data_IF_461311396806
#
_entry.id   IF_461311396806
#
_cell.length_a   1.000
_cell.length_b   1.000
_cell.length_c   1.000
_cell.angle_alpha   90.00
_cell.angle_beta   90.00
_cell.angle_gamma   90.00
#
_symmetry.space_group_name_H-M   'P 1'
#
loop_
_entity.id
_entity.type
_entity.pdbx_description
1 polymer ?
#
# COMPACT_ATOMS: atom_id res chain seq x y z
N UNK A 1 -32.66 1.53 30.17
CA UNK A 1 -32.43 2.01 29.13
C UNK A 1 -32.10 3.28 28.93
N UNK A 2 -30.24 2.87 29.17
CA UNK A 2 -29.41 2.74 27.68
C UNK A 2 -28.60 4.33 27.52
N UNK A 3 -28.20 5.03 28.49
CA UNK A 3 -27.44 6.19 27.80
C UNK A 3 -26.07 4.98 27.11
N UNK A 4 -25.70 5.90 25.69
CA UNK A 4 -25.06 5.62 25.46
C UNK A 4 -23.26 6.59 25.16
N UNK A 5 -22.51 6.33 26.17
CA UNK A 5 -21.36 6.78 26.19
C UNK A 5 -20.47 6.64 24.97
N UNK A 6 -20.15 7.40 24.30
CA UNK A 6 -19.70 7.49 23.37
C UNK A 6 -18.42 7.78 24.15
N UNK A 7 -17.38 6.80 24.23
CA UNK A 7 -15.95 7.53 25.04
C UNK A 7 -15.17 8.02 24.00
N UNK A 8 -15.04 9.43 24.02
CA UNK A 8 -14.17 10.36 23.26
C UNK A 8 -12.65 10.04 24.22
N UNK A 9 -12.14 9.25 23.83
CA UNK A 9 -10.92 9.85 24.32
C UNK A 9 -10.20 11.12 24.21
N UNK A 10 -10.06 11.63 25.09
CA UNK A 10 -9.45 12.70 25.78
C UNK A 10 -8.42 12.93 25.03
N UNK A 11 -8.14 13.63 23.78
CA UNK A 11 -7.01 14.15 22.84
C UNK A 11 -6.06 15.19 23.75
N UNK A 12 -4.68 14.80 24.02
CA UNK A 12 -3.88 16.02 24.02
C UNK A 12 -3.13 16.18 23.56
N UNK A 13 -3.12 17.74 22.99
CA UNK A 13 -2.50 18.60 22.46
C UNK A 13 -1.37 18.97 23.81
N UNK A 14 -0.23 18.45 23.90
CA UNK A 14 1.08 18.31 24.79
C UNK A 14 2.10 17.49 25.28
N UNK A 15 2.11 16.90 24.29
CA UNK A 15 3.87 15.81 24.20
C UNK A 15 4.93 15.06 25.16
N UNK A 16 3.98 14.55 26.42
CA UNK A 16 4.32 13.68 27.62
C UNK A 16 3.59 12.65 27.88
N UNK A 17 2.90 12.13 27.80
CA UNK A 17 1.96 11.09 28.12
C UNK A 17 0.51 10.52 27.26
N UNK A 18 0.46 9.32 26.94
CA UNK A 18 -0.76 9.44 26.45
C UNK A 18 -1.98 8.76 27.48
N UNK A 19 -3.22 9.44 27.69
CA UNK A 19 -3.91 8.95 29.15
C UNK A 19 -3.78 8.16 29.30
N UNK A 20 -4.15 7.19 28.76
CA UNK A 20 -4.57 5.59 29.07
C UNK A 20 -3.20 5.03 30.06
N UNK A 21 -1.70 5.41 29.39
CA UNK A 21 -0.39 4.70 30.23
C UNK A 21 -0.62 5.52 31.74
N UNK A 22 -1.67 6.03 31.99
CA UNK A 22 -1.42 6.44 33.74
C UNK A 22 -2.45 4.88 34.37
N UNK A 23 -3.22 4.47 33.55
CA UNK A 23 -4.11 3.66 33.94
C UNK A 23 -3.82 2.00 33.89
N UNK A 24 -2.30 1.83 33.46
CA UNK A 24 -1.95 0.56 32.99
C UNK A 24 -1.16 0.43 33.76
N UNK A 25 -1.10 -1.24 34.66
CA UNK A 25 -0.12 -1.98 35.35
C UNK A 25 0.79 -2.33 34.16
N UNK A 26 2.16 -2.22 34.96
CA UNK A 26 3.52 -1.91 34.18
C UNK A 26 4.23 -3.70 34.17
N UNK A 27 3.08 -4.47 33.33
CA UNK A 27 3.57 -5.74 32.64
C UNK A 27 3.68 -5.43 31.67
N UNK A 28 5.28 -5.34 31.80
CA UNK A 28 5.95 -4.57 30.25
C UNK A 28 6.52 -5.99 29.41
N UNK A 29 5.72 -6.49 28.32
CA UNK A 29 6.25 -7.00 27.36
C UNK A 29 6.84 -6.45 26.57
N UNK A 30 7.74 -6.37 25.81
CA UNK A 30 8.42 -5.43 24.74
C UNK A 30 7.48 -5.57 23.70
N UNK A 31 7.30 -4.74 22.50
CA UNK A 31 6.17 -5.17 21.40
C UNK A 31 7.10 -4.18 20.61
N UNK A 32 6.72 -4.32 19.22
CA UNK A 32 7.14 -3.57 18.11
C UNK A 32 5.68 -3.15 17.17
N UNK A 33 5.87 -1.83 16.94
CA UNK A 33 4.28 -1.30 16.11
C UNK A 33 4.87 -1.21 14.89
N UNK A 34 3.70 -1.65 13.46
CA UNK A 34 4.26 -1.64 12.18
C UNK A 34 2.45 -0.72 11.60
N UNK A 35 3.44 0.20 10.81
CA UNK A 35 2.14 1.07 10.61
C UNK A 35 2.19 1.30 9.05
N UNK A 36 0.66 0.42 8.17
CA UNK A 36 0.74 1.07 6.31
C UNK A 36 -0.46 2.44 6.57
N UNK A 37 -0.02 3.42 6.38
CA UNK A 37 -0.64 4.63 5.71
C UNK A 37 -1.01 4.88 4.22
N UNK A 38 -2.53 4.28 4.17
CA UNK A 38 -2.71 4.52 2.73
C UNK A 38 -3.58 6.07 2.32
N UNK A 39 -4.40 6.28 1.52
CA UNK A 39 -4.68 7.17 1.03
C UNK A 39 -5.83 7.51 1.28
N UNK A 40 -6.63 6.45 2.24
CA UNK A 40 -8.20 6.59 2.68
C UNK A 40 -8.34 5.67 4.31
N UNK A 41 -7.34 4.66 4.77
CA UNK A 41 -7.07 4.46 5.85
C UNK A 41 -5.63 4.44 6.58
N UNK A 42 -5.27 4.51 7.77
CA UNK A 42 -4.22 3.70 8.45
C UNK A 42 -4.16 2.59 8.90
N UNK A 43 -3.28 1.85 9.26
CA UNK A 43 -3.92 0.78 10.16
C UNK A 43 -2.56 0.21 10.81
N UNK A 44 -2.70 0.22 12.28
CA UNK A 44 -1.65 0.02 13.09
C UNK A 44 -1.53 -1.34 13.59
N UNK A 45 -0.78 -1.90 13.68
CA UNK A 45 -0.08 -3.67 14.52
C UNK A 45 0.67 -3.56 15.45
N UNK A 46 0.39 -4.01 16.74
CA UNK A 46 1.07 -4.31 17.35
C UNK A 46 1.38 -5.43 17.56
N UNK A 47 2.87 -6.23 17.82
CA UNK A 47 3.38 -7.16 17.81
C UNK A 47 3.76 -7.56 19.37
N UNK A 48 4.23 -8.63 19.66
CA UNK A 48 5.16 -8.72 20.99
C UNK A 48 7.14 -8.44 20.10
N UNK A 49 7.62 -8.33 20.62
CA UNK A 49 8.90 -8.78 20.67
C UNK A 49 9.23 -10.18 20.71
N UNK A 50 9.22 -10.64 19.48
CA UNK A 50 9.64 -11.76 18.90
C UNK A 50 10.94 -12.52 18.85
N UNK A 51 11.42 -13.44 19.78
CA UNK A 51 12.58 -14.25 20.25
C UNK A 51 13.51 -14.28 18.21
N UNK A 52 14.76 -13.81 18.28
CA UNK A 52 15.33 -13.70 17.22
C UNK A 52 15.58 -15.05 16.37
N UNK A 53 14.59 -15.36 15.80
CA UNK A 53 15.04 -16.67 15.21
C UNK A 53 14.38 -16.48 13.73
N UNK A 54 15.28 -17.14 13.08
CA UNK A 54 14.60 -17.54 11.15
C UNK A 54 13.18 -18.41 10.75
N UNK A 55 12.69 -18.83 11.89
CA UNK A 55 11.86 -19.30 12.02
C UNK A 55 10.53 -18.38 12.51
N UNK A 56 9.59 -18.02 11.77
CA UNK A 56 8.53 -16.69 12.34
C UNK A 56 7.64 -17.92 12.61
N UNK A 57 6.44 -17.60 13.73
CA UNK A 57 5.63 -18.35 14.17
C UNK A 57 4.31 -18.58 13.13
N UNK A 58 3.28 -19.22 12.76
CA UNK A 58 2.50 -19.42 11.60
C UNK A 58 1.05 -20.07 12.24
N UNK A 59 -0.08 -19.08 12.53
CA UNK A 59 0.33 -17.67 12.47
C UNK A 59 0.97 -16.58 13.06
N UNK A 60 1.70 -15.41 12.35
CA UNK A 60 2.40 -14.55 13.37
C UNK A 60 1.51 -13.80 14.52
N UNK A 61 1.75 -13.72 15.54
CA UNK A 61 0.99 -12.99 16.98
C UNK A 61 0.95 -11.68 16.50
N UNK A 62 -0.31 -11.30 16.90
CA UNK A 62 -1.03 -10.27 16.97
C UNK A 62 -1.62 -9.88 18.25
N UNK A 63 -1.19 -9.08 19.01
CA UNK A 63 -1.28 -8.21 20.05
C UNK A 63 -2.61 -7.37 20.16
N UNK A 64 -2.58 -6.49 19.17
CA UNK A 64 -3.78 -5.69 18.55
C UNK A 64 -3.92 -4.93 17.41
N UNK A 65 -4.95 -4.54 16.61
CA UNK A 65 -5.16 -3.59 15.72
C UNK A 65 -5.79 -2.61 16.30
N UNK A 66 -5.54 -1.34 15.24
CA UNK A 66 -6.22 -0.28 15.18
C UNK A 66 -6.37 0.15 13.80
N UNK A 67 -7.58 0.89 13.38
CA UNK A 67 -7.47 1.70 11.94
C UNK A 67 -7.93 2.89 12.30
N UNK A 68 -7.52 4.07 11.89
CA UNK A 68 -7.82 5.28 11.75
C UNK A 68 -7.82 5.77 10.18
N UNK A 69 -8.50 7.08 10.20
CA UNK A 69 -8.50 7.61 8.47
C UNK A 69 -7.21 8.11 8.03
N UNK A 70 -7.13 8.64 6.82
CA UNK A 70 -6.19 9.10 5.81
C UNK A 70 -4.88 9.54 6.39
N UNK A 71 -4.30 9.15 6.79
CA UNK A 71 -2.27 9.85 7.25
C UNK A 71 -1.73 10.00 6.50
N UNK A 72 -1.90 10.17 5.02
CA UNK A 72 -1.13 11.06 3.39
C UNK A 72 -1.85 12.45 3.56
N UNK A 73 -0.07 13.07 4.06
CA UNK A 73 -0.64 14.38 4.31
C UNK A 73 -1.02 15.52 2.67
N UNK A 74 -0.39 14.66 1.83
CA UNK A 74 -1.04 15.74 0.37
C UNK A 74 -2.82 15.18 0.34
N UNK A 75 -2.72 13.89 0.54
CA UNK A 75 -4.82 14.04 0.70
C UNK A 75 -5.09 14.58 1.91
N UNK A 76 -4.79 15.17 3.00
CA UNK A 76 -5.49 15.54 3.86
C UNK A 76 -5.47 17.29 4.26
N UNK A 77 -4.19 17.84 3.34
CA UNK A 77 -4.68 18.93 3.32
C UNK A 77 -3.66 19.92 4.23
N UNK A 78 -3.84 19.37 5.57
CA UNK A 78 -3.02 19.43 6.83
C UNK A 78 -2.35 18.80 7.67
N UNK A 79 -1.07 19.44 7.90
CA UNK A 79 0.08 18.25 8.28
C UNK A 79 -0.59 18.28 10.22
N UNK A 80 -1.08 18.72 10.47
CA UNK A 80 -1.43 18.55 11.74
C UNK A 80 -2.35 17.80 12.15
N UNK A 81 -3.60 17.42 10.76
CA UNK A 81 -4.43 15.83 10.92
C UNK A 81 -3.82 14.66 10.60
N UNK A 82 -2.68 14.48 9.43
CA UNK A 82 -2.10 13.29 9.39
C UNK A 82 -1.21 13.16 10.63
N UNK A 83 -0.60 14.02 11.27
CA UNK A 83 -0.27 13.51 12.85
C UNK A 83 -1.10 13.28 13.89
N UNK A 84 -2.09 13.80 14.12
CA UNK A 84 -2.77 13.15 15.20
C UNK A 84 -3.74 12.39 14.55
N UNK A 85 -3.76 11.48 13.54
CA UNK A 85 -4.49 10.22 12.76
C UNK A 85 -3.32 8.81 13.46
N UNK A 86 -2.13 10.10 12.99
CA UNK A 86 -0.95 8.47 13.41
C UNK A 86 -0.77 8.89 14.87
N UNK A 87 -1.06 9.58 15.89
CA UNK A 87 -1.16 9.10 17.12
C UNK A 87 -2.20 9.01 17.96
N UNK A 88 -3.56 8.99 17.04
CA UNK A 88 -4.70 7.97 17.58
C UNK A 88 -4.47 6.69 17.51
N UNK A 89 -3.81 6.38 15.88
CA UNK A 89 -3.88 4.89 15.38
C UNK A 89 -2.91 4.00 16.96
N UNK A 90 -2.12 4.51 16.88
CA UNK A 90 -0.58 3.64 18.04
C UNK A 90 -1.30 4.28 18.90
N UNK A 91 -2.28 4.96 19.38
CA UNK A 91 -2.61 5.25 21.29
C UNK A 91 -3.90 3.64 21.22
N UNK A 92 -4.53 3.92 20.14
CA UNK A 92 -5.76 2.41 20.54
C UNK A 92 -5.01 1.24 20.11
N UNK A 93 -4.03 1.03 19.71
CA UNK A 93 -3.71 0.10 19.20
C UNK A 93 -2.58 -0.74 20.66
N UNK A 94 -1.56 0.41 21.16
CA UNK A 94 -0.91 0.01 22.57
C UNK A 94 -2.31 -0.21 23.43
N UNK A 95 -3.21 0.83 23.22
CA UNK A 95 -3.97 0.98 24.46
C UNK A 95 -4.70 -0.24 24.62
N UNK A 96 -5.20 -1.09 23.35
CA UNK A 96 -5.93 -2.53 23.16
C UNK A 96 -4.57 -3.19 23.26
N UNK A 97 -3.60 -3.31 23.15
CA UNK A 97 -2.82 -4.79 23.10
C UNK A 97 -2.35 -4.66 24.87
N UNK A 98 -2.79 -3.74 25.72
CA UNK A 98 -1.94 -3.57 27.11
C UNK A 98 -0.75 -3.05 27.70
N UNK A 99 -0.58 -2.27 26.39
CA UNK A 99 0.90 -1.92 26.40
C UNK A 99 1.27 -0.41 26.11
N UNK A 100 2.15 -0.02 26.58
CA UNK A 100 2.66 1.71 26.79
C UNK A 100 3.45 1.36 25.71
N UNK A 101 4.20 3.33 25.62
CA UNK A 101 5.18 3.48 24.64
C UNK A 101 6.46 3.05 24.77
N UNK A 102 6.68 3.25 26.55
CA UNK A 102 8.02 2.19 27.43
C UNK A 102 8.20 1.13 26.96
N UNK A 103 7.41 0.12 26.56
CA UNK A 103 7.83 -0.81 26.05
C UNK A 103 7.65 -1.16 24.67
N UNK A 104 7.45 -0.18 23.73
CA UNK A 104 7.40 -0.16 22.48
C UNK A 104 9.53 -0.15 22.49
N UNK A 105 10.01 -1.23 20.97
CA UNK A 105 11.00 -1.16 21.07
C UNK A 105 11.39 -0.48 19.62
N UNK A 106 10.64 -0.76 18.44
CA UNK A 106 10.71 -0.18 16.98
C UNK A 106 9.32 0.06 17.13
N UNK A 107 9.49 1.12 15.96
CA UNK A 107 8.15 1.39 15.12
C UNK A 107 8.45 1.50 13.74
N UNK A 108 8.11 1.13 12.66
CA UNK A 108 7.74 0.91 10.94
C UNK A 108 6.51 1.57 10.61
N UNK A 109 6.86 2.85 10.31
CA UNK A 109 5.77 3.81 9.67
C UNK A 109 5.64 3.84 8.07
N UNK A 110 5.04 2.72 7.35
CA UNK A 110 5.02 2.86 5.80
C UNK A 110 4.32 4.03 5.03
N UNK A 111 4.12 4.96 4.65
CA UNK A 111 3.38 6.21 4.29
C UNK A 111 3.22 6.27 2.71
N UNK A 112 2.32 5.81 2.30
CA UNK A 112 1.99 6.61 0.48
C UNK A 112 2.43 8.22 0.27
N UNK A 113 2.95 8.21 -0.76
CA UNK A 113 3.68 9.46 -0.90
C UNK A 113 5.15 9.59 -0.33
N UNK A 114 5.56 8.83 0.49
CA UNK A 114 6.96 9.42 1.41
C UNK A 114 8.23 8.88 -0.13
N UNK A 115 8.33 10.17 -1.26
CA UNK A 115 9.03 9.80 -1.94
C UNK A 115 10.77 10.03 -1.76
N UNK A 116 11.09 11.25 -0.57
CA UNK A 116 11.91 11.55 -0.93
C UNK A 116 12.73 11.67 0.85
N UNK A 117 13.77 11.54 0.93
CA UNK A 117 14.30 11.92 2.18
C UNK A 117 13.94 13.13 2.83
N UNK A 118 13.77 13.88 2.59
CA UNK A 118 12.66 15.46 3.01
C UNK A 118 11.18 14.46 3.97
N UNK A 119 10.99 13.65 3.22
CA UNK A 119 9.16 13.47 3.38
C UNK A 119 9.64 12.49 4.83
N UNK A 120 10.43 11.76 4.52
CA UNK A 120 11.21 10.55 5.60
C UNK A 120 11.36 11.44 6.64
N UNK A 121 12.21 12.22 6.79
CA UNK A 121 12.69 12.83 8.20
C UNK A 121 11.73 13.81 8.83
N UNK A 122 10.62 14.63 8.00
CA UNK A 122 9.36 14.92 8.37
C UNK A 122 8.48 14.43 9.22
N UNK A 123 8.72 13.28 8.55
CA UNK A 123 7.51 12.07 9.69
C UNK A 123 8.41 11.37 10.85
N UNK A 124 9.43 11.44 10.54
CA UNK A 124 10.57 10.96 11.69
C UNK A 124 10.45 11.59 12.19
N UNK A 125 10.34 12.68 12.66
CA UNK A 125 9.98 14.23 13.40
C UNK A 125 9.09 13.86 14.17
N UNK A 126 7.76 13.93 13.96
CA UNK A 126 6.53 13.78 14.36
C UNK A 126 6.85 12.54 15.08
N UNK A 127 7.44 10.89 15.02
CA UNK A 127 7.06 9.96 15.26
C UNK A 127 8.14 10.03 16.79
N UNK A 128 9.32 11.02 16.33
CA UNK A 128 10.35 11.28 17.30
C UNK A 128 9.84 12.02 18.46
N UNK A 129 9.03 12.88 18.50
CA UNK A 129 8.20 13.55 19.66
C UNK A 129 7.06 12.36 20.13
N UNK A 130 6.68 11.69 19.38
CA UNK A 130 5.47 10.81 20.01
C UNK A 130 6.32 9.40 20.96
N UNK A 131 7.08 9.14 20.87
CA UNK A 131 7.72 7.63 21.36
C UNK A 131 9.18 8.37 22.31
N UNK A 132 9.68 7.78 23.43
CA UNK A 132 10.60 7.86 23.87
C UNK A 132 12.08 7.30 23.33
N UNK A 133 13.09 7.99 23.75
CA UNK A 133 14.32 8.20 23.26
C UNK A 133 15.14 6.73 22.01
N UNK A 134 14.86 5.77 22.95
CA UNK A 134 15.61 4.07 22.85
C UNK A 134 14.55 3.54 21.86
N UNK A 135 13.23 4.36 21.52
CA UNK A 135 12.73 3.84 20.74
C UNK A 135 13.20 3.63 19.15
N UNK A 136 13.21 2.44 18.54
CA UNK A 136 14.03 3.00 17.13
C UNK A 136 12.72 2.97 16.17
N UNK A 137 13.05 4.42 15.10
CA UNK A 137 11.72 4.73 14.46
C UNK A 137 12.63 4.81 12.53
N UNK A 138 11.32 4.40 11.96
CA UNK A 138 11.88 4.26 10.51
C UNK A 138 10.38 4.83 10.03
N UNK A 139 10.98 4.87 8.89
CA UNK A 139 9.61 5.61 7.80
C UNK A 139 9.83 5.29 6.70
N UNK A 140 8.87 4.85 5.73
CA UNK A 140 9.10 3.70 4.67
C UNK A 140 8.42 4.37 4.01
N UNK A 141 8.64 3.95 2.17
CA UNK A 141 7.38 4.00 1.44
C UNK A 141 6.67 2.65 1.54
N UNK A 142 5.31 2.82 1.15
CA UNK A 142 4.19 2.06 1.60
C UNK A 142 4.10 0.51 0.68
N UNK A 143 5.10 0.93 -0.76
CA UNK A 143 5.71 -0.47 -1.12
C UNK A 143 6.53 -1.12 -0.46
N UNK A 144 7.64 -0.68 0.21
CA UNK A 144 8.12 -1.63 1.12
C UNK A 144 7.39 -2.53 2.05
N UNK A 145 6.62 -1.73 2.82
CA UNK A 145 6.04 -2.79 3.88
C UNK A 145 5.05 -3.59 2.82
N UNK A 146 4.83 -3.09 1.87
CA UNK A 146 3.79 -4.41 0.62
C UNK A 146 4.78 -5.39 0.46
N UNK A 147 6.24 -5.09 -0.05
CA UNK A 147 6.87 -6.25 -0.25
C UNK A 147 7.29 -7.02 0.88
N UNK A 148 7.47 -6.52 1.98
CA UNK A 148 8.00 -7.06 3.20
C UNK A 148 6.40 -7.85 3.77
N UNK A 149 5.03 -7.58 3.42
CA UNK A 149 4.04 -9.01 4.14
C UNK A 149 4.16 -9.68 2.89
N UNK A 150 4.90 -9.89 1.61
CA UNK A 150 4.38 -11.03 0.74
C UNK A 150 5.88 -11.75 1.21
N UNK A 151 7.46 -11.42 1.48
CA UNK A 151 8.06 -12.00 1.90
C UNK A 151 8.50 -12.20 3.14
N UNK A 152 7.65 -12.02 3.79
CA UNK A 152 7.85 -12.30 5.58
C UNK A 152 8.65 -11.29 6.12
N UNK A 153 9.01 -10.14 5.70
CA UNK A 153 10.25 -9.04 6.25
C UNK A 153 11.17 -8.60 5.48
N UNK A 154 11.43 -9.70 4.75
CA UNK A 154 12.60 -9.91 4.24
C UNK A 154 12.77 -8.86 2.78
N UNK A 155 13.47 -7.85 2.83
CA UNK A 155 13.46 -6.80 1.61
C UNK A 155 14.51 -7.42 0.17
N UNK A 156 14.07 -8.41 -0.58
CA UNK A 156 14.50 -8.90 -1.54
C UNK A 156 13.37 -9.48 -2.67
N UNK A 157 13.54 -8.62 -4.11
CA UNK A 157 12.67 -9.41 -4.81
C UNK A 157 11.95 -8.11 -5.46
N UNK A 158 10.65 -8.22 -6.16
CA UNK A 158 9.96 -6.84 -6.20
C UNK A 158 8.62 -6.82 -5.97
N UNK A 159 8.18 -5.87 -5.44
CA UNK A 159 6.47 -5.94 -5.54
C UNK A 159 5.97 -5.03 -6.84
N UNK A 160 4.53 -5.56 -6.74
CA UNK A 160 3.48 -4.51 -8.05
C UNK A 160 2.61 -4.31 -7.54
N UNK A 161 2.49 -3.06 -7.04
CA UNK A 161 1.20 -2.65 -6.46
C UNK A 161 0.11 -2.02 -7.73
N UNK A 162 -0.86 -2.46 -7.99
CA UNK A 162 -2.22 -1.99 -9.04
C UNK A 162 -3.65 -1.84 -8.10
N UNK A 163 -3.75 -0.49 -7.60
CA UNK A 163 -5.31 -0.01 -6.99
C UNK A 163 -5.93 1.09 -7.98
N UNK A 164 -5.77 2.11 -7.17
CA UNK A 164 -5.97 3.65 -7.58
C UNK A 164 -5.13 3.93 -8.76
N UNK A 165 -3.88 4.37 -8.21
CA UNK A 165 -2.52 4.09 -8.85
C UNK A 165 -1.44 2.54 -8.92
N UNK A 166 -0.32 3.02 -9.45
CA UNK A 166 0.10 1.81 -9.95
C UNK A 166 2.04 2.04 -9.27
N UNK A 167 2.53 1.04 -9.11
CA UNK A 167 4.10 1.08 -8.85
C UNK A 167 4.69 -0.05 -8.50
N UNK A 168 5.96 -0.08 -9.67
CA UNK A 168 7.05 -1.46 -9.17
C UNK A 168 8.05 -1.33 -8.43
N UNK A 169 8.60 -1.74 -7.73
CA UNK A 169 9.40 -1.60 -6.74
C UNK A 169 10.26 -2.75 -6.40
N UNK A 170 11.50 -2.79 -6.14
CA UNK A 170 12.18 -3.91 -5.89
C UNK A 170 13.61 -3.47 -5.02
N UNK A 171 14.20 -4.55 -4.49
CA UNK A 171 15.27 -4.29 -3.80
C UNK A 171 16.01 -5.76 -3.97
N UNK A 172 17.56 -5.78 -3.63
CA UNK A 172 18.35 -6.64 -3.94
C UNK A 172 19.05 -7.44 -2.38
N UNK A 173 20.16 -8.35 -2.06
CA UNK A 173 19.74 -8.56 -0.62
C UNK A 173 20.86 -8.10 -0.13
N UNK A 174 21.84 -6.84 -1.10
CA UNK A 174 22.64 -6.04 -0.91
C UNK A 174 22.02 -4.58 -0.29
N UNK A 175 20.79 -4.73 -0.51
CA UNK A 175 19.63 -2.82 -0.26
C UNK A 175 20.24 -2.33 -1.50
N UNK A 176 20.05 -2.23 -2.79
CA UNK A 176 19.99 -1.88 -4.02
C UNK A 176 18.74 -2.08 -4.18
N UNK A 177 18.26 -0.72 -4.29
CA UNK A 177 16.72 -0.77 -4.77
C UNK A 177 16.64 0.16 -6.21
N UNK A 178 15.34 0.10 -6.95
CA UNK A 178 14.89 0.30 -8.14
C UNK A 178 13.23 0.31 -8.17
N UNK A 179 13.04 1.15 -8.26
CA UNK A 179 11.51 1.62 -8.98
C UNK A 179 10.97 2.14 -10.07
N UNK A 180 9.69 2.00 -10.53
CA UNK A 180 8.85 2.11 -12.08
C UNK A 180 7.03 2.47 -11.58
N UNK A 181 7.01 3.36 -12.85
CA UNK A 181 5.66 3.75 -12.42
C UNK A 181 5.40 4.85 -11.02
N UNK A 182 4.69 5.02 -10.51
CA UNK A 182 3.94 5.43 -9.46
C UNK A 182 4.34 6.75 -9.83
N UNK A 183 4.46 7.37 -10.79
CA UNK A 183 4.51 9.18 -11.10
C UNK A 183 3.01 9.66 -11.39
N UNK A 184 2.40 9.02 -10.83
CA UNK A 184 0.91 9.30 -11.30
C UNK A 184 0.08 9.95 -12.28
N UNK A 185 -1.27 9.45 -12.70
CA UNK A 185 -2.04 9.64 -13.42
C UNK A 185 -1.82 9.96 -14.69
N UNK A 186 -1.26 11.07 -14.70
CA UNK A 186 -1.00 12.36 -16.04
C UNK A 186 0.42 11.85 -16.51
N UNK A 187 1.27 11.44 -15.27
CA UNK A 187 2.60 10.58 -16.19
C UNK A 187 2.79 9.25 -16.48
N UNK A 188 2.03 8.50 -16.18
CA UNK A 188 1.87 7.12 -16.91
C UNK A 188 1.35 5.67 -16.08
N UNK A 189 0.46 6.33 -14.95
CA UNK A 189 0.08 4.90 -14.14
C UNK A 189 -0.76 4.13 -15.06
N UNK A 190 -0.68 3.83 -16.35
CA UNK A 190 -2.13 3.18 -16.96
C UNK A 190 -2.04 2.07 -16.59
N UNK A 191 -1.52 1.31 -16.24
CA UNK A 191 -2.15 0.32 -15.64
C UNK A 191 -2.83 0.00 -14.34
N UNK A 192 -2.83 1.17 -13.55
CA UNK A 192 -3.53 1.24 -12.42
C UNK A 192 -4.99 1.29 -12.78
N UNK A 193 -5.84 1.28 -11.75
CA UNK A 193 -7.45 1.67 -11.87
C UNK A 193 -8.12 2.91 -12.20
N UNK A 194 -7.28 3.93 -11.95
CA UNK A 194 -7.25 5.34 -12.41
C UNK A 194 -7.01 5.35 -14.20
N UNK A 195 -5.85 4.48 -14.40
CA UNK A 195 -5.30 5.03 -15.86
C UNK A 195 -6.53 4.03 -16.51
N UNK A 196 -6.74 2.58 -16.15
CA UNK A 196 -7.79 1.87 -16.71
C UNK A 196 -9.04 2.61 -17.34
N UNK A 197 -9.69 3.26 -16.06
CA UNK A 197 -10.85 3.91 -16.03
C UNK A 197 -10.92 4.95 -17.04
N UNK A 198 -10.06 6.10 -17.10
CA UNK A 198 -9.47 7.26 -18.18
C UNK A 198 -9.70 6.62 -19.36
N UNK A 199 -8.73 5.84 -19.53
CA UNK A 199 -9.16 5.08 -20.96
C UNK A 199 -10.32 4.68 -21.36
N UNK A 200 -10.98 4.40 -20.56
CA UNK A 200 -12.11 3.67 -20.94
C UNK A 200 -13.08 4.90 -20.93
N UNK A 201 -13.09 6.03 -20.60
CA UNK A 201 -14.15 7.36 -20.52
C UNK A 201 -13.56 7.89 -22.04
N UNK A 202 -12.41 8.07 -22.30
CA UNK A 202 -11.60 8.64 -23.45
C UNK A 202 -12.41 7.95 -24.58
N UNK A 203 -12.72 6.30 -24.42
CA UNK A 203 -13.26 5.81 -25.63
C UNK A 203 -14.82 5.97 -26.05
N UNK A 204 -14.97 5.84 -24.55
CA UNK A 204 -17.09 6.52 -24.35
C UNK A 204 -16.66 8.02 -25.42
N UNK A 205 -15.86 8.75 -25.31
CA UNK A 205 -16.19 10.06 -25.57
C UNK A 205 -16.05 10.26 -27.12
N UNK A 206 -15.34 9.27 -27.48
CA UNK A 206 -14.70 9.05 -28.85
C UNK A 206 -15.53 8.04 -29.87
N UNK A 207 -16.63 7.36 -28.99
CA UNK A 207 -17.50 6.49 -29.74
C UNK A 207 -18.66 7.47 -30.26
N UNK A 208 -18.79 8.16 -29.06
CA UNK A 208 -19.82 9.33 -28.81
C UNK A 208 -19.48 10.64 -30.07
N UNK A 209 -18.44 11.01 -30.44
CA UNK A 209 -18.26 11.89 -31.23
C UNK A 209 -17.71 11.58 -32.66
N UNK A 210 -17.77 10.04 -32.59
CA UNK A 210 -17.58 9.06 -34.24
C UNK A 210 -15.94 9.21 -34.45
N UNK A 211 -15.24 9.57 -33.50
CA UNK A 211 -13.68 9.16 -33.35
C UNK A 211 -13.37 7.96 -33.18
N UNK A 212 -14.49 7.05 -32.84
CA UNK A 212 -13.65 5.53 -32.08
C UNK A 212 -15.42 4.50 -32.56
N UNK A 213 -15.26 3.22 -32.68
CA UNK A 213 -15.88 2.63 -32.37
C UNK A 213 -16.91 2.42 -31.51
N UNK A 214 -17.98 1.76 -31.72
CA UNK A 214 -19.42 2.05 -30.52
C UNK A 214 -19.31 0.93 -29.70
N UNK A 215 -18.85 1.25 -28.07
CA UNK A 215 -18.81 0.27 -27.74
C UNK A 215 -20.04 0.06 -25.96
N UNK A 216 -19.98 -1.25 -25.50
CA UNK A 216 -20.84 -1.47 -24.04
C UNK A 216 -20.12 -0.25 -23.14
N UNK A 217 -18.84 -0.01 -22.86
CA UNK A 217 -18.38 0.88 -21.74
C UNK A 217 -19.29 2.25 -21.68
N UNK A 218 -20.29 2.82 -23.27
CA UNK A 218 -20.73 4.08 -23.24
C UNK A 218 -21.90 3.98 -21.98
N UNK A 219 -22.80 2.62 -22.52
CA UNK A 219 -24.23 2.24 -21.81
C UNK A 219 -23.65 1.83 -20.22
N UNK A 220 -22.59 0.98 -20.39
CA UNK A 220 -22.77 0.41 -18.54
C UNK A 220 -21.89 1.71 -17.95
N UNK A 221 -21.19 2.74 -18.05
CA UNK A 221 -19.79 3.37 -17.47
C UNK A 221 -21.34 4.95 -16.78
N UNK A 222 -22.03 5.07 -18.10
CA UNK A 222 -23.55 6.41 -17.86
C UNK A 222 -24.27 5.34 -16.81
N UNK A 223 -25.11 4.05 -16.75
CA UNK A 223 -25.44 3.75 -15.99
C UNK A 223 -24.85 3.68 -14.62
N UNK A 224 -23.80 3.45 -14.72
CA UNK A 224 -23.16 3.37 -13.35
C UNK A 224 -22.97 4.25 -12.41
N UNK A 225 -22.73 5.61 -13.14
CA UNK A 225 -22.61 6.87 -12.53
C UNK A 225 -23.73 7.94 -12.68
N UNK A 226 -24.83 7.22 -13.49
CA UNK A 226 -26.36 7.90 -13.26
C UNK A 226 -26.38 9.23 -14.35
N UNK A 227 -25.65 9.26 -15.21
CA UNK A 227 -25.97 9.83 -16.61
C UNK A 227 -27.04 9.53 -17.79
N UNK A 228 -27.20 10.43 -17.97
CA UNK A 228 -28.29 9.84 -19.44
C UNK A 228 -27.61 10.24 -20.89
N UNK A 229 -26.29 10.89 -21.10
CA UNK A 229 -26.04 11.60 -22.01
C UNK A 229 -24.25 11.29 -22.22
N UNK A 230 -23.34 10.73 -23.04
CA UNK A 230 -21.69 11.08 -22.81
C UNK A 230 -21.68 12.73 -23.19
N UNK A 231 -22.51 13.52 -23.31
CA UNK A 231 -22.31 14.98 -23.27
C UNK A 231 -22.20 15.80 -21.88
N UNK A 232 -22.61 14.82 -20.58
CA UNK A 232 -22.72 15.22 -19.47
C UNK A 232 -21.58 14.80 -18.46
N UNK A 233 -20.24 14.17 -19.02
CA UNK A 233 -18.97 13.37 -18.79
C UNK A 233 -18.44 14.23 -18.47
N UNK A 234 -18.21 15.72 -19.02
CA UNK A 234 -17.03 16.66 -19.25
C UNK A 234 -17.38 17.49 -17.68
N UNK A 235 -18.60 17.47 -17.45
CA UNK A 235 -19.28 18.24 -16.38
C UNK A 235 -18.92 16.96 -15.27
N UNK A 236 -19.26 15.88 -15.27
CA UNK A 236 -18.76 14.83 -14.32
C UNK A 236 -17.71 14.32 -13.88
N UNK A 237 -16.50 14.67 -14.43
CA UNK A 237 -15.31 14.52 -14.46
C UNK A 237 -14.86 15.70 -13.82
N UNK A 238 -14.98 16.83 -14.11
CA UNK A 238 -14.12 17.84 -13.83
C UNK A 238 -14.97 18.58 -12.24
N UNK A 239 -15.96 17.68 -12.19
CA UNK A 239 -16.46 18.06 -10.68
C UNK A 239 -16.22 17.24 -9.44
N UNK A 240 -15.38 16.72 -9.81
CA UNK A 240 -14.43 16.15 -8.41
C UNK A 240 -13.07 15.54 -9.05
N UNK A 241 -12.06 15.88 -8.64
CA UNK A 241 -11.19 15.72 -8.85
C UNK A 241 -10.00 14.58 -8.52
N UNK A 242 -11.25 13.44 -7.63
CA UNK A 242 -10.59 12.07 -7.07
C UNK A 242 -10.43 11.54 -8.14
N UNK A 243 -9.17 10.80 -7.70
CA UNK A 243 -8.72 9.93 -8.49
C UNK A 243 -9.24 8.10 -7.53
N UNK A 244 -9.56 8.20 -7.07
CA UNK A 244 -10.42 6.96 -6.69
C UNK A 244 -11.52 6.85 -6.96
N UNK A 245 -12.58 7.96 -7.52
CA UNK A 245 -13.97 7.75 -7.72
C UNK A 245 -13.68 7.65 -9.43
N UNK A 246 -12.76 7.79 -10.25
CA UNK A 246 -12.60 7.70 -11.55
C UNK A 246 -12.63 6.23 -11.65
N UNK A 247 -10.77 5.73 -10.73
CA UNK A 247 -10.58 4.50 -10.68
C UNK A 247 -12.00 3.17 -10.19
N UNK A 248 -12.81 3.70 -9.56
CA UNK A 248 -13.88 2.87 -9.47
C UNK A 248 -14.64 2.68 -10.37
N UNK A 249 -14.51 2.97 -11.52
CA UNK A 249 -15.11 2.57 -12.69
C UNK A 249 -14.38 1.30 -13.61
N UNK A 250 -12.90 0.83 -12.75
CA UNK A 250 -12.29 0.18 -13.18
C UNK A 250 -13.23 -1.21 -13.45
N UNK A 251 -14.00 -2.26 -12.90
CA UNK A 251 -14.58 -3.03 -12.48
C UNK A 251 -15.87 -3.21 -13.89
N UNK A 252 -16.21 -1.80 -14.30
CA UNK A 252 -17.12 -1.92 -15.70
C UNK A 252 -15.98 -2.44 -16.54
N UNK A 253 -14.91 -1.51 -16.83
CA UNK A 253 -14.17 -2.34 -17.39
C UNK A 253 -13.74 -3.81 -18.15
N UNK A 254 -13.53 -4.26 -16.67
CA UNK A 254 -13.55 -5.36 -17.07
C UNK A 254 -14.89 -6.19 -17.01
N UNK A 255 -15.76 -6.17 -16.49
CA UNK A 255 -17.37 -6.42 -16.70
C UNK A 255 -17.28 -6.39 -18.60
N UNK A 256 -17.14 -5.71 -19.07
CA UNK A 256 -17.42 -5.42 -20.83
C UNK A 256 -16.33 -6.34 -21.36
N UNK A 257 -15.22 -6.24 -20.89
CA UNK A 257 -14.37 -6.93 -21.43
C UNK A 257 -14.61 -9.13 -21.17
N UNK A 258 -15.49 -8.68 -20.27
CA UNK A 258 -15.66 -10.47 -19.97
C UNK A 258 -16.89 -10.74 -20.87
N UNK A 259 -17.63 -9.48 -21.31
CA UNK A 259 -18.72 -9.69 -22.21
C UNK A 259 -18.69 -9.58 -23.84
N UNK A 260 -17.18 -9.89 -23.95
CA UNK A 260 -16.42 -9.56 -25.51
C UNK A 260 -16.16 -8.09 -26.15
N UNK A 261 -16.53 -7.36 -24.95
CA UNK A 261 -16.53 -5.76 -25.97
C UNK A 261 -14.86 -5.92 -26.40
N UNK A 262 -14.72 -5.46 -27.85
CA UNK A 262 -13.17 -5.11 -28.14
C UNK A 262 -12.52 -4.19 -27.46
N UNK A 263 -13.30 -3.50 -27.01
CA UNK A 263 -12.46 -1.87 -26.67
C UNK A 263 -12.11 -1.90 -25.17
N UNK A 264 -12.95 -2.74 -24.62
CA UNK A 264 -12.65 -2.88 -23.38
C UNK A 264 -11.55 -4.13 -22.68
N UNK A 265 -10.98 -5.07 -24.05
CA UNK A 265 -10.31 -5.92 -24.13
C UNK A 265 -8.86 -5.21 -23.70
N UNK A 266 -9.04 -4.62 -25.56
CA UNK A 266 -8.05 -3.89 -25.67
C UNK A 266 -7.26 -2.90 -24.69
N UNK A 267 -8.23 -2.55 -24.04
CA UNK A 267 -7.84 -1.26 -22.78
C UNK A 267 -7.22 -1.98 -21.53
N UNK A 268 -7.65 -3.54 -21.59
CA UNK A 268 -6.89 -4.20 -20.36
C UNK A 268 -5.84 -5.21 -20.80
N UNK A 269 -5.64 -5.07 -21.79
CA UNK A 269 -4.58 -5.60 -22.60
C UNK A 269 -3.29 -5.06 -22.89
N UNK A 270 -3.34 -3.50 -22.54
CA UNK A 270 -2.54 -2.45 -22.75
C UNK A 270 -2.16 -2.41 -21.02
N UNK A 271 -3.44 -2.29 -20.44
CA UNK A 271 -3.01 -2.20 -19.16
C UNK A 271 -2.05 -3.13 -18.47
N UNK A 272 -2.54 -4.79 -19.19
CA UNK A 272 -1.20 -6.16 -18.49
C UNK A 272 0.49 -5.17 -19.11
N UNK A 273 0.02 -4.74 -20.64
CA UNK A 273 1.74 -4.89 -21.00
C UNK A 273 2.45 -3.29 -20.05
N UNK A 274 1.65 -2.30 -19.69
CA UNK A 274 2.01 -1.13 -18.88
C UNK A 274 2.69 -1.46 -17.63
N UNK A 275 1.68 -2.82 -16.69
CA UNK A 275 1.91 -3.34 -15.19
C UNK A 275 3.24 -4.08 -15.57
N UNK A 276 3.24 -4.97 -16.65
CA UNK A 276 4.49 -5.73 -17.09
C UNK A 276 6.07 -5.28 -17.30
N UNK A 277 5.72 -4.39 -17.86
CA UNK A 277 7.09 -3.56 -18.66
C UNK A 277 7.42 -2.75 -16.94
N UNK A 278 6.72 -2.10 -16.08
CA UNK A 278 7.18 -1.84 -15.18
C UNK A 278 7.83 -2.32 -13.88
N UNK A 279 7.15 -3.73 -13.85
CA UNK A 279 8.44 -5.41 -12.95
C UNK A 279 9.28 -4.94 -13.75
N UNK A 280 9.38 -5.34 -15.25
CA UNK A 280 10.25 -5.30 -15.67
C UNK A 280 11.55 -4.79 -16.06
N UNK A 281 11.25 -3.65 -15.93
CA UNK A 281 11.99 -2.30 -15.89
C UNK A 281 12.77 -2.23 -14.31
N UNK A 282 12.36 -2.84 -13.46
CA UNK A 282 12.60 -3.22 -11.94
C UNK A 282 13.68 -4.13 -11.88
N UNK A 283 13.25 -5.52 -12.61
CA UNK A 283 14.27 -6.17 -12.32
C UNK A 283 15.25 -6.13 -13.40
N UNK A 284 15.22 -5.77 -14.32
CA UNK A 284 16.63 -5.24 -15.53
C UNK A 284 17.58 -4.24 -14.81
N UNK A 285 17.37 -3.52 -13.67
CA UNK A 285 17.86 -1.95 -12.79
C UNK A 285 18.38 -2.93 -11.91
N UNK A 286 17.90 -4.19 -11.39
CA UNK A 286 18.01 -4.05 -9.92
C UNK A 286 19.09 -5.82 -10.69
N UNK A 287 18.85 -6.33 -12.03
CA UNK A 287 19.21 -7.82 -11.71
C UNK A 287 18.89 -9.18 -11.30
N UNK A 288 17.81 -8.90 -10.47
CA UNK A 288 17.31 -9.84 -9.77
C UNK A 288 16.76 -11.21 -10.28
N UNK A 289 17.58 -11.66 -11.26
CA UNK A 289 17.49 -13.06 -12.09
C UNK A 289 18.98 -13.26 -12.06
N UNK A 290 19.95 -12.93 -11.57
CA UNK A 290 21.69 -12.96 -11.18
C UNK A 290 22.16 -12.74 -12.61
N UNK A 291 23.50 -13.14 -12.46
CA UNK A 291 24.51 -13.48 -14.22
C UNK A 291 23.73 -14.24 -15.17
N UNK A 292 23.30 -15.51 -14.91
CA UNK A 292 22.73 -16.38 -15.57
C UNK A 292 21.36 -15.86 -15.91
N UNK A 293 20.35 -15.42 -15.43
CA UNK A 293 19.16 -15.04 -15.75
C UNK A 293 18.20 -15.81 -14.95
N UNK A 294 18.81 -16.67 -14.28
CA UNK A 294 17.66 -18.21 -13.39
C UNK A 294 17.55 -17.94 -11.84
N UNK A 295 17.69 -16.81 -11.61
CA UNK A 295 17.60 -16.56 -10.14
C UNK A 295 16.14 -16.33 -9.64
N UNK A 296 15.85 -17.19 -8.76
CA UNK A 296 14.43 -16.91 -8.17
C UNK A 296 14.42 -15.54 -7.41
N UNK A 297 13.38 -14.53 -7.45
CA UNK A 297 12.61 -13.68 -7.02
C UNK A 297 11.60 -13.45 -6.51
N UNK A 298 10.87 -13.12 -5.62
CA UNK A 298 9.66 -12.76 -5.08
C UNK A 298 9.10 -11.57 -5.78
N UNK A 299 7.26 -12.31 -6.54
CA UNK A 299 7.21 -10.66 -7.42
C UNK A 299 5.68 -10.94 -6.14
N UNK A 300 5.82 -9.57 -5.57
CA UNK A 300 4.48 -9.75 -5.03
C UNK A 300 3.97 -8.84 -5.05
N UNK A 301 2.62 -9.05 -4.95
CA UNK A 301 1.36 -8.61 -5.81
C UNK A 301 0.36 -7.88 -5.00
N UNK A 302 0.02 -6.34 -5.10
CA UNK A 302 -1.07 -6.46 -4.08
C UNK A 302 -1.91 -4.45 -4.80
N UNK A 303 -3.12 -5.01 -4.07
CA UNK A 303 -3.78 -4.22 -5.02
C UNK A 303 -5.06 -4.69 -5.89
N UNK A 304 -6.21 -3.89 -5.87
CA UNK A 304 -7.32 -4.37 -6.11
C UNK A 304 -7.44 -4.65 -7.86
N UNK A 305 -6.94 -4.40 -8.59
CA UNK A 305 -6.34 -4.35 -9.80
C UNK A 305 -5.98 -5.62 -10.14
N UNK A 306 -5.56 -6.07 -8.85
CA UNK A 306 -4.49 -7.19 -9.08
C UNK A 306 -5.47 -8.04 -9.02
N UNK A 307 -6.31 -8.48 -7.78
CA UNK A 307 -7.29 -8.94 -7.59
C UNK A 307 -7.72 -10.35 -8.27
N UNK A 308 -7.70 -11.76 -7.62
CA UNK A 308 -8.29 -12.19 -9.00
C UNK A 308 -9.74 -12.48 -9.48
N UNK A 309 -9.84 -12.31 -10.52
CA UNK A 309 -11.36 -12.41 -10.96
C UNK A 309 -11.76 -13.37 -12.04
N UNK A 310 -12.53 -14.25 -11.99
CA UNK A 310 -13.26 -15.09 -12.69
C UNK A 310 -12.98 -15.57 -14.22
N UNK A 311 -13.59 -14.50 -15.29
CA UNK A 311 -13.15 -14.81 -16.65
C UNK A 311 -11.78 -13.81 -16.92
N UNK A 312 -11.42 -12.51 -16.44
CA UNK A 312 -10.82 -11.33 -17.10
C UNK A 312 -10.02 -11.28 -15.63
N UNK A 313 -8.71 -11.64 -15.40
CA UNK A 313 -8.04 -11.43 -14.46
C UNK A 313 -6.12 -11.01 -15.17
N UNK A 314 -6.31 -9.56 -14.39
CA UNK A 314 -5.23 -9.09 -15.01
C UNK A 314 -4.22 -9.64 -14.50
N UNK A 315 -4.34 -9.70 -13.07
CA UNK A 315 -3.10 -10.40 -12.41
C UNK A 315 -2.08 -11.41 -13.01
N UNK A 316 -3.28 -12.56 -13.18
CA UNK A 316 -2.67 -13.57 -14.15
C UNK A 316 -2.16 -13.29 -15.24
N UNK A 317 -2.62 -12.53 -16.22
CA UNK A 317 -1.97 -12.10 -17.07
C UNK A 317 -0.90 -11.14 -17.34
N UNK A 318 -0.37 -10.18 -16.56
CA UNK A 318 1.06 -9.72 -16.01
C UNK A 318 1.68 -10.89 -15.52
N UNK A 319 1.54 -11.61 -14.45
CA UNK A 319 2.60 -12.85 -14.42
C UNK A 319 2.80 -13.80 -15.62
N UNK A 320 1.99 -13.65 -16.43
CA UNK A 320 1.91 -14.82 -17.79
C UNK A 320 3.44 -14.16 -19.03
N UNK A 321 2.47 -12.48 -19.04
CA UNK A 321 3.77 -11.45 -19.27
C UNK A 321 5.53 -11.89 -18.99
N UNK A 322 5.14 -11.25 -17.48
CA UNK A 322 6.75 -11.41 -17.20
C UNK A 322 7.50 -13.03 -16.93
N UNK A 323 6.67 -13.76 -16.57
CA UNK A 323 7.18 -15.27 -16.52
C UNK A 323 7.80 -15.64 -18.22
N UNK A 324 7.35 -15.05 -18.93
CA UNK A 324 7.95 -15.19 -20.39
C UNK A 324 9.18 -14.58 -20.40
N UNK A 325 10.10 -13.27 -20.45
CA UNK A 325 10.95 -13.21 -19.86
C UNK A 325 12.33 -13.62 -18.59
N UNK A 326 11.15 -13.76 -17.78
CA UNK A 326 11.85 -13.93 -16.45
C UNK A 326 11.25 -15.38 -15.33
N UNK A 327 11.66 -16.45 -15.78
CA UNK A 327 10.77 -17.91 -14.89
C UNK A 327 10.67 -17.47 -13.73
N UNK A 328 12.37 -17.25 -13.16
CA UNK A 328 12.22 -17.15 -11.56
C UNK A 328 11.51 -16.58 -10.96
N UNK A 329 10.79 -15.47 -11.81
CA UNK A 329 9.71 -14.73 -11.32
C UNK A 329 8.39 -15.57 -10.37
N UNK A 330 8.99 -15.52 -9.13
CA UNK A 330 8.09 -16.25 -8.54
C UNK A 330 6.58 -15.32 -7.42
N UNK A 331 5.21 -15.00 -8.32
CA UNK A 331 4.34 -14.66 -8.30
C UNK A 331 3.59 -14.93 -6.30
N UNK A 332 3.96 -13.97 -5.46
CA UNK A 332 3.41 -13.73 -4.05
C UNK A 332 2.00 -13.19 -4.06
N UNK A 333 0.73 -13.05 -3.41
CA UNK A 333 -0.06 -12.27 -2.72
C UNK A 333 -0.13 -13.04 -1.34
N UNK A 334 0.21 -11.87 -0.73
CA UNK A 334 0.92 -11.69 1.17
C UNK A 334 -0.66 -12.21 1.08
N UNK A 335 -0.70 -13.25 2.67
CA UNK A 335 -1.09 -13.11 3.24
C UNK A 335 -1.72 -12.77 4.78
N UNK A 336 -0.74 -11.32 4.77
CA UNK A 336 -1.07 -10.43 5.96
C UNK A 336 -1.22 -9.02 5.20
N UNK A 337 -1.22 -8.09 6.05
CA UNK A 337 -1.48 -6.50 5.61
C UNK A 337 -0.49 -6.24 5.64
N UNK A 338 -0.18 -5.29 4.56
CA UNK A 338 1.33 -4.61 4.59
C UNK A 338 2.04 -3.87 6.19
N UNK A 339 0.76 -3.18 7.14
CA UNK A 339 0.92 -2.98 8.31
C UNK A 339 1.74 -4.39 8.81
N UNK A 340 1.75 -5.58 8.78
CA UNK A 340 2.38 -6.29 9.32
C UNK A 340 3.39 -6.87 8.60
N UNK A 341 3.64 -6.65 7.63
CA UNK A 341 5.11 -6.20 6.80
C UNK A 341 5.81 -5.14 7.13
N UNK A 342 5.40 -3.73 8.02
CA UNK A 342 6.12 -2.86 8.27
C UNK A 342 6.67 -3.34 9.68
N UNK A 343 5.49 -4.28 10.29
CA UNK A 343 6.01 -4.53 11.66
C UNK A 343 7.34 -6.05 12.07
N UNK A 344 7.46 -6.77 10.91
CA UNK A 344 8.17 -7.54 10.97
C UNK A 344 9.77 -6.34 10.21
N UNK A 345 9.43 -5.58 9.34
CA UNK A 345 10.62 -4.82 8.78
C UNK A 345 11.55 -4.11 10.15
N UNK A 346 10.50 -3.50 11.05
CA UNK A 346 11.06 -2.89 12.50
C UNK A 346 11.59 -4.01 13.20
N UNK A 347 11.06 -5.15 13.53
CA UNK A 347 11.67 -6.57 14.14
C UNK A 347 12.69 -6.17 13.58
N UNK A 348 13.26 -6.82 12.21
CA UNK A 348 14.13 -7.10 11.54
C UNK A 348 15.60 -6.22 11.95
N UNK A 349 15.13 -4.73 11.61
CA UNK A 349 16.03 -3.82 12.11
C UNK A 349 16.54 -3.87 13.71
N UNK A 350 15.80 -3.84 14.39
CA UNK A 350 15.77 -4.24 15.84
C UNK A 350 16.73 -5.43 16.38
N UNK A 351 16.05 -6.47 15.90
CA UNK A 351 17.33 -7.47 15.13
C UNK A 351 18.76 -7.31 15.28
N UNK A 352 18.99 -6.56 14.34
CA UNK A 352 20.12 -6.54 13.87
C UNK A 352 20.91 -5.61 14.52
N UNK A 353 20.33 -4.59 14.98
CA UNK A 353 20.83 -3.98 16.13
C UNK A 353 21.64 -4.33 17.56
N UNK A 354 20.62 -4.74 17.62
CA UNK A 354 21.00 -5.96 19.13
C UNK A 354 22.22 -6.61 18.81
N UNK A 355 22.23 -7.34 17.76
CA UNK A 355 23.41 -8.57 17.23
C UNK A 355 24.94 -7.56 17.20
N UNK A 356 24.66 -5.96 16.56
CA UNK A 356 25.64 -4.97 16.77
C UNK A 356 26.07 -4.83 18.16
N UNK A 357 25.66 -4.52 18.92
CA UNK A 357 25.68 -3.75 20.01
C UNK A 357 26.10 -4.61 20.70
N UNK A 358 26.67 -6.29 20.79
CA UNK A 358 27.11 -7.15 21.12
C UNK A 358 28.52 -8.08 21.26
N UNK A 359 28.41 -6.95 19.77
CA UNK A 359 30.16 -7.29 19.18
C UNK A 359 31.19 -6.19 19.51
N UNK A 360 30.88 -5.14 20.56
CA UNK A 360 31.52 -4.09 20.75
C UNK A 360 32.19 -4.04 22.37
#
# INVERSE_FOLDING_TARGET
MSGTATDVMKRYRNGEIWDFENEMPTLARDVILGLDGGTTSTLCICIPLMPFSDDLPDPLPVLATAVAGCSNHNSVGAETAARETLEQVMAEALSKSGSNRSSVRAVCLAVSGVNHPTDQERILSWLRHMFPSHVKLFVENDAVAALASGTLGKLHGCVLIAGTGTIAYGFTEDGREARAAGAGPVLGDWGSGYGIAAQALTAVVKAHDGRGPQTMLTSDILRTIGLSSPDELVGWTYEDPSWARIAALAPVVVSCAEASDPVANKILQYSVQELAESVKAVVRRLNLCGQDGNDCFALVMVGGVLAANKRWDIGKEVVSCISKDYPGAYPIRPKVEPAMGAALLAWNYFKKQSENGLKC
#
